data_IF_452578676500
#
_entry.id   IF_452578676500
#
_cell.length_a   1.000
_cell.length_b   1.000
_cell.length_c   1.000
_cell.angle_alpha   90.00
_cell.angle_beta   90.00
_cell.angle_gamma   90.00
#
_symmetry.space_group_name_H-M   'P 1'
#
loop_
_entity.id
_entity.type
_entity.pdbx_description
1 polymer ?
#
# COMPACT_ATOMS: atom_id res chain seq x y z
N UNK A 1 -6.11 13.54 -22.16
CA UNK A 1 -5.93 12.15 -22.88
C UNK A 1 -6.26 11.20 -21.82
N UNK A 2 -6.00 11.14 -20.56
CA UNK A 2 -5.64 10.11 -19.76
C UNK A 2 -7.78 9.63 -19.72
N UNK A 3 -8.48 10.59 -19.56
CA UNK A 3 -9.98 10.24 -19.52
C UNK A 3 -10.81 8.99 -20.46
N UNK A 4 -10.29 9.79 -21.98
CA UNK A 4 -10.21 8.75 -22.87
C UNK A 4 -9.78 7.49 -22.95
N UNK A 5 -8.60 7.11 -22.31
CA UNK A 5 -7.87 5.73 -21.89
C UNK A 5 -8.54 5.11 -21.09
N UNK A 6 -9.20 5.84 -19.48
CA UNK A 6 -10.14 4.96 -18.86
C UNK A 6 -11.06 5.09 -19.26
N UNK A 7 -12.05 5.78 -20.34
CA UNK A 7 -13.24 5.08 -21.18
C UNK A 7 -13.30 4.00 -21.83
N UNK A 8 -11.80 3.71 -22.49
CA UNK A 8 -11.53 2.77 -23.46
C UNK A 8 -11.35 1.18 -22.28
N UNK A 9 -10.40 1.53 -21.16
CA UNK A 9 -9.97 0.27 -20.22
C UNK A 9 -11.01 0.06 -19.45
N UNK A 10 -11.97 0.96 -19.47
CA UNK A 10 -13.43 0.40 -18.61
C UNK A 10 -14.33 -0.87 -19.43
N UNK A 11 -14.21 -0.29 -20.72
CA UNK A 11 -15.40 -0.97 -20.91
C UNK A 11 -14.49 -2.76 -21.60
N UNK A 12 -13.58 -3.30 -20.93
CA UNK A 12 -13.02 -4.55 -20.52
C UNK A 12 -13.52 -4.92 -18.95
N UNK A 13 -13.09 -6.19 -18.86
CA UNK A 13 -12.84 -6.39 -17.04
C UNK A 13 -12.02 -5.78 -16.52
N UNK A 14 -12.64 -5.53 -14.75
CA UNK A 14 -11.56 -4.65 -14.09
C UNK A 14 -9.96 -5.50 -14.25
N UNK A 15 -9.79 -6.75 -14.07
CA UNK A 15 -8.70 -7.60 -14.02
C UNK A 15 -7.82 -7.47 -15.05
N UNK A 16 -8.67 -7.77 -16.59
CA UNK A 16 -7.82 -7.75 -17.80
C UNK A 16 -7.44 -6.07 -17.48
N UNK A 17 -8.19 -4.76 -17.33
CA UNK A 17 -8.25 -3.65 -17.75
C UNK A 17 -6.41 -3.34 -16.57
N UNK A 18 -6.20 -3.97 -15.70
CA UNK A 18 -5.70 -4.13 -14.45
C UNK A 18 -4.07 -4.60 -15.28
N UNK A 19 -4.06 -5.89 -15.60
CA UNK A 19 -3.30 -6.05 -16.25
C UNK A 19 -2.43 -5.65 -17.70
N UNK A 20 -3.71 -5.27 -18.74
CA UNK A 20 -3.44 -4.15 -19.90
C UNK A 20 -2.47 -3.21 -19.37
N UNK A 21 -2.75 -2.43 -18.15
CA UNK A 21 -2.43 -1.27 -17.82
C UNK A 21 -1.00 -1.38 -17.32
N UNK A 22 -0.72 -2.17 -16.57
CA UNK A 22 0.75 -3.21 -15.84
C UNK A 22 1.82 -2.91 -16.98
N UNK A 23 1.31 -3.90 -17.78
CA UNK A 23 1.80 -4.31 -19.30
C UNK A 23 2.38 -2.95 -20.28
N UNK A 24 1.16 -2.26 -20.47
CA UNK A 24 1.52 -0.53 -20.85
C UNK A 24 2.47 0.37 -20.19
N UNK A 25 2.22 0.04 -18.92
CA UNK A 25 3.27 1.56 -17.82
C UNK A 25 4.35 0.72 -17.81
N UNK A 26 4.85 -0.56 -17.71
CA UNK A 26 6.04 -1.47 -17.71
C UNK A 26 6.80 -1.17 -18.85
N UNK A 27 6.14 -1.41 -19.77
CA UNK A 27 6.39 -1.42 -21.29
C UNK A 27 7.24 0.28 -21.44
N UNK A 28 6.27 1.29 -21.56
CA UNK A 28 6.64 2.77 -21.29
C UNK A 28 8.12 3.03 -20.40
N UNK A 29 7.92 2.16 -18.81
CA UNK A 29 8.91 2.63 -18.26
C UNK A 29 10.16 2.23 -18.52
N UNK A 30 10.07 0.66 -19.60
CA UNK A 30 11.59 0.31 -20.41
C UNK A 30 11.93 1.43 -20.72
N UNK A 31 11.50 1.79 -22.02
CA UNK A 31 11.87 2.56 -22.85
C UNK A 31 11.62 4.57 -22.36
N UNK A 32 11.39 4.88 -20.88
CA UNK A 32 11.87 5.60 -20.76
C UNK A 32 10.57 6.83 -20.79
N UNK A 33 9.48 6.76 -21.51
CA UNK A 33 8.28 7.19 -22.15
C UNK A 33 7.56 7.84 -21.07
N UNK A 34 7.01 7.51 -19.93
CA UNK A 34 5.94 7.15 -19.08
C UNK A 34 6.57 9.08 -18.78
N UNK A 35 7.45 9.21 -18.10
CA UNK A 35 7.52 10.50 -17.83
C UNK A 35 7.21 11.63 -18.79
N UNK A 36 6.75 11.19 -19.99
CA UNK A 36 6.46 12.27 -21.15
C UNK A 36 4.55 12.74 -21.11
N UNK A 37 4.04 11.20 -20.45
CA UNK A 37 2.68 11.50 -20.36
C UNK A 37 1.59 12.27 -19.18
N UNK A 38 2.64 13.26 -18.33
CA UNK A 38 2.28 13.81 -17.28
C UNK A 38 3.48 14.91 -16.39
N UNK A 39 3.06 15.83 -16.46
CA UNK A 39 4.24 16.92 -16.01
C UNK A 39 4.59 16.37 -14.54
N UNK A 40 6.05 16.32 -14.48
CA UNK A 40 6.09 15.58 -13.06
C UNK A 40 5.99 16.99 -11.96
N UNK A 41 5.74 16.09 -10.54
CA UNK A 41 5.71 17.14 -9.77
C UNK A 41 6.65 18.11 -9.14
N UNK A 42 6.05 18.82 -8.41
CA UNK A 42 7.47 19.78 -8.00
C UNK A 42 8.44 18.70 -7.11
N UNK A 43 9.64 18.99 -6.97
CA UNK A 43 10.13 18.09 -5.82
C UNK A 43 9.47 19.10 -4.43
N UNK A 44 9.35 18.23 -3.54
CA UNK A 44 9.40 18.52 -1.72
C UNK A 44 9.54 17.86 -1.08
N UNK A 45 11.20 17.84 -1.11
CA UNK A 45 11.30 16.58 -0.14
C UNK A 45 11.26 16.74 1.58
N UNK A 46 10.75 15.34 1.61
CA UNK A 46 10.73 15.01 3.69
C UNK A 46 11.73 13.84 3.89
N UNK A 47 12.24 13.74 4.58
CA UNK A 47 12.90 12.76 5.37
C UNK A 47 11.66 11.96 6.80
N UNK A 48 11.48 10.89 6.34
CA UNK A 48 10.39 9.87 7.20
C UNK A 48 11.40 8.79 7.49
N UNK A 49 11.33 8.30 9.03
CA UNK A 49 12.03 7.00 8.77
C UNK A 49 13.69 6.61 8.30
N UNK A 50 14.25 7.92 8.41
CA UNK A 50 15.51 8.16 7.79
C UNK A 50 15.82 8.17 6.32
N UNK A 51 14.90 7.79 5.38
CA UNK A 51 14.90 8.08 4.04
C UNK A 51 14.17 8.95 3.77
N UNK A 52 15.31 9.65 3.04
CA UNK A 52 15.11 10.63 1.58
C UNK A 52 13.50 10.73 0.81
N UNK A 53 12.72 11.03 0.79
CA UNK A 53 11.46 11.01 -0.41
C UNK A 53 11.34 12.42 -1.14
N UNK A 54 11.68 12.12 -2.44
CA UNK A 54 11.64 13.20 -3.37
C UNK A 54 10.45 13.99 -3.24
N UNK A 55 9.33 13.55 -3.00
CA UNK A 55 7.64 14.22 -2.50
C UNK A 55 7.15 12.86 -1.91
N UNK A 56 5.58 13.74 -0.82
CA UNK A 56 5.37 12.65 -0.03
C UNK A 56 4.33 12.14 -0.67
N UNK A 57 4.20 11.44 -1.94
CA UNK A 57 3.07 10.89 -2.23
C UNK A 57 3.88 9.48 -3.26
N UNK A 58 3.27 8.55 -2.68
CA UNK A 58 3.63 7.51 -3.12
C UNK A 58 2.28 6.50 -3.87
N UNK A 59 3.17 5.29 -4.14
CA UNK A 59 1.85 4.62 -4.93
C UNK A 59 1.44 3.14 -3.87
N UNK A 60 0.97 2.74 -3.23
CA UNK A 60 0.25 2.01 -2.44
C UNK A 60 0.58 0.65 -3.48
N UNK A 61 0.96 -0.52 -2.27
CA UNK A 61 0.75 -1.52 -2.38
C UNK A 61 -0.30 -2.37 -3.15
N UNK A 62 -0.73 -3.41 -3.96
CA UNK A 62 -1.39 -4.21 -4.52
C UNK A 62 -1.34 -3.98 -5.86
N UNK A 63 -1.23 -2.66 -6.80
CA UNK A 63 -0.93 -1.83 -7.99
C UNK A 63 0.24 -2.85 -8.78
N UNK A 64 0.91 -2.84 -8.21
CA UNK A 64 2.37 -3.93 -8.96
C UNK A 64 2.70 -4.77 -7.92
N UNK A 65 1.87 -5.79 -7.92
CA UNK A 65 2.21 -7.30 -6.75
C UNK A 65 3.50 -7.81 -7.08
N UNK A 66 3.82 -8.02 -8.62
CA UNK A 66 5.01 -8.53 -8.89
C UNK A 66 6.33 -7.66 -9.43
N UNK A 67 6.31 -6.51 -9.18
CA UNK A 67 7.49 -5.70 -9.63
C UNK A 67 7.74 -5.82 -11.07
N UNK A 68 6.44 -5.62 -11.71
CA UNK A 68 6.20 -5.93 -13.26
C UNK A 68 7.08 -4.30 -13.95
N UNK A 69 6.13 -3.14 -12.91
CA UNK A 69 6.37 -1.99 -13.84
C UNK A 69 7.13 -0.95 -12.76
N UNK A 70 8.44 -1.33 -12.15
CA UNK A 70 8.41 -0.28 -11.06
C UNK A 70 9.17 1.04 -11.78
N UNK A 71 9.95 0.82 -12.47
CA UNK A 71 10.53 2.10 -12.99
C UNK A 71 9.41 2.76 -13.90
N UNK A 72 8.35 2.29 -14.31
CA UNK A 72 7.11 2.77 -14.99
C UNK A 72 6.84 3.59 -14.29
N UNK A 73 5.98 3.43 -12.84
CA UNK A 73 5.65 4.39 -11.91
C UNK A 73 6.23 5.33 -11.47
N UNK A 74 7.53 4.81 -11.32
CA UNK A 74 8.63 5.90 -10.67
C UNK A 74 8.78 7.14 -11.75
N UNK A 75 8.64 6.51 -12.90
CA UNK A 75 8.53 7.93 -14.18
C UNK A 75 7.15 8.87 -14.23
N UNK A 76 6.01 8.29 -13.78
CA UNK A 76 4.81 8.85 -13.84
C UNK A 76 5.09 9.83 -12.07
N UNK A 77 6.36 9.89 -11.27
CA UNK A 77 6.12 11.16 -10.64
C UNK A 77 5.68 10.82 -9.11
N UNK A 78 5.74 9.43 -8.85
CA UNK A 78 5.74 9.44 -7.24
C UNK A 78 6.73 9.28 -6.48
N UNK A 79 6.98 10.42 -5.77
CA UNK A 79 7.88 10.31 -3.96
C UNK A 79 8.55 8.66 -4.11
N UNK A 80 7.90 7.82 -4.40
CA UNK A 80 7.71 6.25 -3.93
C UNK A 80 7.31 5.27 -4.42
N UNK A 81 8.07 4.10 -4.43
CA UNK A 81 6.79 3.03 -4.87
C UNK A 81 6.95 1.97 -3.85
N UNK A 82 5.35 1.44 -4.09
CA UNK A 82 5.31 0.06 -2.79
C UNK A 82 4.55 -1.33 -3.47
N UNK A 83 5.56 -2.00 -3.91
CA UNK A 83 4.93 -3.26 -4.78
C UNK A 83 4.89 -4.75 -3.76
N UNK A 84 3.98 -5.47 -3.95
CA UNK A 84 3.55 -6.28 -3.72
C UNK A 84 2.10 -6.25 -3.34
N UNK A 85 1.58 -7.34 -2.34
CA UNK A 85 1.84 -8.15 -1.47
C UNK A 85 2.34 -9.09 -1.69
N UNK A 86 3.52 -9.24 -1.51
CA UNK A 86 4.26 -10.62 -1.69
C UNK A 86 4.01 -11.72 -0.84
N UNK A 87 4.10 -13.22 -0.78
CA UNK A 87 4.23 -14.46 -0.22
C UNK A 87 5.41 -15.35 -0.22
N UNK A 88 5.99 -16.15 0.54
CA UNK A 88 7.16 -16.86 0.08
C UNK A 88 7.00 -17.62 -1.56
N UNK A 89 5.72 -18.22 -1.05
CA UNK A 89 5.74 -19.09 -2.55
C UNK A 89 4.46 -18.48 -3.66
N UNK A 90 4.28 -18.28 -4.74
CA UNK A 90 3.73 -17.74 -5.42
C UNK A 90 1.91 -18.33 -5.06
N UNK A 91 0.84 -18.11 -5.31
CA UNK A 91 -0.28 -18.32 -5.51
C UNK A 91 -1.46 -17.57 -6.26
N UNK A 92 -2.15 -18.36 -6.80
CA UNK A 92 -3.26 -17.94 -7.67
C UNK A 92 -4.04 -17.22 -6.97
N UNK A 93 -4.27 -16.58 -6.13
CA UNK A 93 -5.65 -15.63 -5.11
C UNK A 93 -6.99 -16.51 -5.28
N UNK A 94 -7.44 -15.66 -5.15
CA UNK A 94 -9.21 -16.13 -4.91
C UNK A 94 -9.90 -16.26 -6.22
N UNK A 95 -10.98 -17.52 -6.13
CA UNK A 95 -11.30 -17.31 -7.55
C UNK A 95 -11.88 -15.96 -8.81
N UNK A 96 -11.87 -15.79 -9.96
CA UNK A 96 -12.28 -14.72 -10.43
C UNK A 96 -14.26 -14.79 -10.62
N UNK A 97 -14.91 -13.98 -10.67
CA UNK A 97 -14.38 -12.10 -10.71
C UNK A 97 -14.06 -12.11 -9.37
N UNK A 98 -13.14 -11.09 -8.93
CA UNK A 98 -12.54 -10.85 -7.80
C UNK A 98 -12.68 -8.91 -7.47
N UNK A 99 -12.54 -8.50 -9.00
CA UNK A 99 -12.06 -7.27 -8.90
C UNK A 99 -13.67 -6.57 -9.63
N UNK A 100 -14.24 -5.23 -8.57
CA UNK A 100 -15.07 -4.98 -9.36
C UNK A 100 -15.36 -3.40 -9.02
N UNK A 101 -15.32 -2.61 -9.89
CA UNK A 101 -15.53 -1.13 -9.97
C UNK A 101 -16.84 -0.58 -9.72
N UNK A 102 -16.97 0.55 -8.81
CA UNK A 102 -18.18 1.18 -8.64
C UNK A 102 -18.18 2.46 -8.86
N UNK A 103 -18.11 2.71 -10.48
CA UNK A 103 -17.98 4.39 -11.29
C UNK A 103 -18.04 5.30 -10.60
N UNK A 104 -19.51 5.29 -10.29
CA UNK A 104 -20.64 6.51 -9.24
C UNK A 104 -19.99 6.79 -7.81
N UNK A 105 -19.24 5.88 -7.19
CA UNK A 105 -18.45 6.15 -5.82
C UNK A 105 -17.05 6.35 -5.92
N UNK A 106 -16.60 5.98 -6.85
CA UNK A 106 -15.31 6.30 -7.48
C UNK A 106 -14.46 5.05 -6.44
N UNK A 107 -15.39 3.88 -6.40
CA UNK A 107 -14.89 2.95 -5.46
C UNK A 107 -14.21 1.54 -6.25
N UNK A 108 -13.63 0.61 -5.32
CA UNK A 108 -13.60 -1.05 -5.88
C UNK A 108 -13.60 -1.29 -4.99
N UNK A 109 -14.18 -3.08 -5.36
CA UNK A 109 -14.32 -3.99 -4.54
C UNK A 109 -13.31 -5.02 -5.07
N UNK A 110 -12.73 -5.37 -4.15
CA UNK A 110 -11.57 -6.88 -5.00
C UNK A 110 -11.60 -8.01 -3.41
N UNK A 111 -11.64 -8.88 -3.61
CA UNK A 111 -11.05 -9.96 -3.01
C UNK A 111 -10.19 -11.00 -3.72
N UNK A 112 -8.90 -10.31 -3.69
CA UNK A 112 -7.74 -10.93 -4.93
C UNK A 112 -6.88 -11.80 -4.49
N UNK A 113 -7.13 -11.63 -2.51
CA UNK A 113 -6.61 -13.38 -1.76
C UNK A 113 -4.97 -13.21 -2.31
N UNK A 114 -4.12 -12.24 -2.25
CA UNK A 114 -3.00 -11.87 -2.45
C UNK A 114 -2.28 -12.80 -3.46
N UNK A 115 -2.76 -12.48 -4.79
CA UNK A 115 -2.47 -13.68 -6.06
C UNK A 115 -0.89 -12.72 -6.27
N UNK A 116 -0.44 -13.30 -6.66
CA UNK A 116 1.68 -13.12 -6.44
C UNK A 116 2.20 -14.45 -7.05
N UNK A 117 3.29 -14.38 -7.79
CA UNK A 117 4.09 -14.77 -8.34
C UNK A 117 5.50 -15.42 -7.58
N UNK A 118 5.73 -15.28 -6.01
CA UNK A 118 6.13 -15.37 -5.05
C UNK A 118 7.93 -14.43 -4.84
N UNK A 119 7.94 -14.47 -3.59
CA UNK A 119 9.42 -13.45 -3.25
C UNK A 119 10.25 -13.70 -4.40
N UNK A 120 10.67 -14.86 -4.81
CA UNK A 120 11.56 -14.97 -5.67
C UNK A 120 11.35 -14.42 -6.78
N UNK A 121 10.63 -14.28 -7.81
CA UNK A 121 10.31 -13.85 -8.73
C UNK A 121 10.25 -12.95 -8.69
N UNK A 122 9.66 -11.68 -7.79
CA UNK A 122 9.76 -10.53 -7.42
C UNK A 122 11.07 -9.50 -7.17
N UNK A 123 11.86 -10.62 -6.21
CA UNK A 123 13.17 -10.08 -6.18
C UNK A 123 14.53 -10.07 -7.59
N UNK A 124 13.93 -11.00 -8.55
CA UNK A 124 14.71 -10.76 -9.77
C UNK A 124 13.80 -9.84 -10.69
N UNK A 125 13.12 -9.32 -10.72
CA UNK A 125 11.92 -8.53 -11.32
C UNK A 125 12.92 -6.97 -10.59
N UNK A 126 12.96 -7.07 -8.79
CA UNK A 126 13.99 -6.06 -8.54
C UNK A 126 15.19 -5.62 -8.90
N UNK A 127 15.91 -6.74 -9.23
CA UNK A 127 17.39 -7.09 -9.35
C UNK A 127 17.36 -6.55 -11.18
N UNK A 128 16.41 -6.05 -11.84
CA UNK A 128 16.10 -5.92 -13.26
C UNK A 128 15.52 -4.21 -13.01
N UNK A 129 15.41 -3.85 -12.24
CA UNK A 129 14.68 -2.14 -12.37
C UNK A 129 16.01 -1.29 -12.13
N UNK A 130 15.71 -0.30 -13.32
CA UNK A 130 16.44 0.89 -13.06
C UNK A 130 16.68 1.81 -11.85
N UNK A 131 15.27 1.63 -11.39
CA UNK A 131 14.96 2.57 -10.29
C UNK A 131 15.76 2.83 -9.11
N UNK A 132 16.46 3.73 -8.59
CA UNK A 132 17.16 3.91 -7.45
C UNK A 132 16.42 4.96 -6.22
N UNK A 133 15.10 5.28 -6.20
CA UNK A 133 14.38 5.71 -5.00
C UNK A 133 13.72 4.92 -4.16
N UNK A 134 13.01 5.54 -3.52
CA UNK A 134 12.48 4.79 -2.00
C UNK A 134 11.41 3.68 -2.99
N UNK A 135 12.02 2.40 -2.30
CA UNK A 135 11.26 1.45 -2.50
C UNK A 135 10.65 0.28 -1.76
N UNK A 136 9.34 0.64 -1.67
CA UNK A 136 9.00 -0.28 -0.25
C UNK A 136 8.38 -1.85 -0.68
N UNK A 137 8.76 -2.82 -0.21
CA UNK A 137 8.37 -3.96 -0.24
C UNK A 137 7.06 -4.61 0.49
N UNK A 138 6.44 -4.96 0.29
CA UNK A 138 4.84 -5.62 1.34
C UNK A 138 4.87 -6.82 0.97
N UNK A 139 4.57 -7.44 2.16
CA UNK A 139 5.06 -9.08 2.71
C UNK A 139 3.61 -9.07 3.41
N UNK A 140 3.69 -10.48 2.87
CA UNK A 140 2.37 -11.39 3.74
C UNK A 140 2.39 -12.26 3.74
N UNK A 141 1.00 -13.53 4.07
CA UNK A 141 1.22 -14.60 4.65
C UNK A 141 0.48 -15.57 3.29
N UNK A 142 1.35 -16.78 2.84
CA UNK A 142 0.54 -17.47 1.98
C UNK A 142 -1.07 -17.72 2.66
N UNK A 143 -1.63 -18.26 1.89
CA UNK A 143 -2.91 -18.64 1.84
C UNK A 143 -3.17 -19.97 2.81
N UNK A 144 -2.77 -20.60 2.56
CA UNK A 144 -2.52 -22.37 2.69
C UNK A 144 -1.65 -22.44 4.89
N UNK A 145 -0.85 -21.08 4.78
CA UNK A 145 -0.27 -21.16 6.15
C UNK A 145 -1.30 -21.29 6.98
N UNK A 146 -1.50 -21.74 8.11
CA UNK A 146 -2.43 -21.60 9.41
C UNK A 146 -1.68 -20.40 10.03
N UNK A 147 -2.95 -19.60 10.51
CA UNK A 147 -2.27 -17.94 11.42
C UNK A 147 -1.80 -18.14 12.34
N UNK A 148 -1.55 -19.21 12.91
CA UNK A 148 -0.81 -19.41 13.98
C UNK A 148 0.44 -19.56 13.51
N UNK A 149 0.80 -20.31 12.73
CA UNK A 149 2.32 -20.38 11.44
C UNK A 149 2.24 -18.86 11.02
N UNK A 150 2.14 -17.87 11.15
CA UNK A 150 1.87 -16.68 9.72
C UNK A 150 3.20 -16.12 9.74
N UNK A 151 3.67 -16.19 11.29
CA UNK A 151 4.79 -15.47 11.67
C UNK A 151 5.92 -16.49 10.61
N UNK A 152 6.19 -17.19 10.43
CA UNK A 152 7.43 -18.00 9.52
C UNK A 152 7.01 -17.27 8.37
N UNK A 153 6.30 -17.12 7.46
CA UNK A 153 6.02 -16.43 6.26
C UNK A 153 6.51 -15.44 5.93
N UNK A 154 6.25 -14.63 6.99
CA UNK A 154 6.85 -12.81 7.54
C UNK A 154 8.29 -12.81 7.51
N UNK A 155 8.86 -13.79 8.38
CA UNK A 155 10.26 -13.90 8.77
C UNK A 155 11.14 -14.40 7.19
N UNK A 156 10.61 -15.31 6.62
CA UNK A 156 10.86 -16.03 4.89
C UNK A 156 10.77 -14.66 3.88
N UNK A 157 9.83 -14.06 3.86
CA UNK A 157 9.71 -12.74 3.47
C UNK A 157 10.61 -11.84 3.35
N UNK A 158 10.76 -11.49 5.03
CA UNK A 158 11.85 -10.21 5.53
C UNK A 158 13.05 -10.43 5.19
N UNK A 159 13.75 -11.85 5.21
CA UNK A 159 14.71 -12.57 5.12
C UNK A 159 15.55 -12.28 3.74
N UNK A 160 14.60 -12.63 2.47
CA UNK A 160 14.48 -12.32 1.75
C UNK A 160 14.64 -10.80 0.48
N UNK A 161 13.92 -10.04 1.47
CA UNK A 161 13.58 -8.81 0.70
C UNK A 161 14.60 -7.46 1.38
N UNK A 162 14.96 -8.10 2.36
CA UNK A 162 15.59 -7.03 3.50
C UNK A 162 16.96 -6.11 2.50
N UNK A 163 17.71 -6.83 1.97
CA UNK A 163 18.72 -6.26 1.15
C UNK A 163 18.22 -5.59 -0.49
N UNK A 164 17.24 -5.64 -0.76
CA UNK A 164 16.42 -4.92 -1.82
C UNK A 164 15.58 -3.59 -1.28
N UNK A 165 14.86 -3.51 -0.27
CA UNK A 165 14.06 -2.63 -0.02
C UNK A 165 14.55 -1.53 0.75
N UNK A 166 14.23 -0.29 0.38
CA UNK A 166 14.51 0.82 1.23
C UNK A 166 13.70 0.81 2.30
N UNK A 167 12.45 0.16 2.94
CA UNK A 167 11.42 -0.43 3.74
C UNK A 167 10.53 -1.52 3.33
N UNK A 168 10.36 -2.15 4.50
CA UNK A 168 9.24 -3.38 4.01
C UNK A 168 7.99 -3.43 4.92
N UNK A 169 6.42 -3.38 4.08
CA UNK A 169 5.27 -3.02 4.45
C UNK A 169 5.30 -4.54 5.23
N UNK A 170 4.80 -4.96 6.84
CA UNK A 170 3.70 -6.35 7.24
C UNK A 170 2.48 -5.99 7.16
N UNK A 171 1.81 -6.70 6.38
CA UNK A 171 0.52 -6.49 6.15
C UNK A 171 -0.21 -7.58 6.69
N UNK A 172 -0.85 -7.05 7.69
CA UNK A 172 -1.68 -7.73 8.93
C UNK A 172 -3.21 -7.52 8.68
N UNK A 173 -3.92 -6.86 7.40
CA UNK A 173 -4.83 -6.28 7.40
C UNK A 173 -6.07 -6.80 5.99
N UNK A 174 -5.16 -7.28 5.02
CA UNK A 174 -6.10 -7.81 4.15
C UNK A 174 -7.45 -8.61 4.50
N UNK A 175 -8.41 -8.66 4.19
CA UNK A 175 -9.88 -9.13 4.51
C UNK A 175 -9.99 -10.22 3.92
N UNK A 176 -9.42 -10.41 2.92
CA UNK A 176 -9.28 -11.96 1.87
C UNK A 176 -8.10 -12.68 2.01
N UNK A 177 -7.84 -13.03 3.09
CA UNK A 177 -6.88 -14.09 3.76
C UNK A 177 -7.74 -14.57 5.21
N UNK A 178 -8.30 -15.72 5.07
CA UNK A 178 -8.77 -16.04 6.14
C UNK A 178 -7.54 -15.89 7.27
N UNK A 179 -8.46 -15.41 8.86
CA UNK A 179 -8.11 -15.10 10.00
C UNK A 179 -6.58 -14.09 9.99
N UNK A 180 -6.33 -13.43 8.46
CA UNK A 180 -5.25 -12.59 8.89
C UNK A 180 -5.15 -11.29 9.60
N UNK A 181 -6.60 -11.35 9.98
CA UNK A 181 -7.37 -9.89 10.39
C UNK A 181 -6.87 -10.11 12.23
N UNK A 182 -7.24 -11.45 12.80
CA UNK A 182 -6.93 -11.43 14.10
C UNK A 182 -5.62 -10.96 14.74
N UNK A 183 -4.53 -11.33 13.81
CA UNK A 183 -3.06 -10.70 13.99
C UNK A 183 -2.79 -9.29 14.52
N UNK A 184 -3.99 -8.27 14.06
CA UNK A 184 -4.04 -6.85 14.32
C UNK A 184 -3.85 -6.51 16.24
N UNK A 185 -4.26 -8.04 16.78
CA UNK A 185 -4.73 -7.89 17.93
C UNK A 185 -4.08 -8.61 19.03
N UNK A 186 -4.27 -7.77 20.48
CA UNK A 186 -4.02 -8.75 22.09
C UNK A 186 -2.38 -9.16 21.39
N UNK A 187 -2.48 -10.37 22.43
CA UNK A 187 -1.14 -10.63 22.00
C UNK A 187 -0.19 -11.36 20.66
N UNK A 188 -0.94 -11.87 20.08
CA UNK A 188 -0.73 -12.11 18.42
C UNK A 188 -0.38 -11.30 18.30
N UNK A 189 -0.39 -10.08 17.92
CA UNK A 189 -0.08 -8.97 17.12
C UNK A 189 1.42 -8.51 17.99
N UNK A 190 1.83 -9.04 19.10
CA UNK A 190 2.83 -8.25 19.91
C UNK A 190 3.57 -8.96 20.02
N UNK A 191 3.48 -10.65 19.84
CA UNK A 191 4.26 -11.40 19.49
C UNK A 191 4.76 -11.23 18.14
N UNK A 192 4.14 -11.44 17.05
CA UNK A 192 4.48 -10.86 15.49
C UNK A 192 5.30 -9.89 15.58
N UNK A 193 5.25 -8.93 16.06
CA UNK A 193 5.95 -7.84 16.13
C UNK A 193 7.02 -7.97 16.94
N UNK A 194 7.25 -8.39 18.05
CA UNK A 194 8.65 -8.84 18.66
C UNK A 194 9.71 -9.72 17.71
N UNK A 195 9.11 -10.59 16.81
CA UNK A 195 10.03 -11.77 16.29
C UNK A 195 10.29 -10.81 15.01
N UNK A 196 9.55 -9.85 14.59
CA UNK A 196 9.91 -9.27 13.75
C UNK A 196 11.12 -8.03 13.51
N UNK A 197 10.59 -7.76 15.12
CA UNK A 197 11.82 -6.60 15.61
C UNK A 197 13.11 -7.22 15.84
N UNK A 198 12.82 -8.68 16.37
CA UNK A 198 14.07 -9.29 16.59
C UNK A 198 15.09 -9.93 15.38
N UNK A 199 14.45 -10.43 14.47
CA UNK A 199 15.05 -10.51 13.09
C UNK A 199 15.53 -9.35 12.22
N UNK A 200 14.88 -8.17 12.55
CA UNK A 200 15.24 -7.12 11.85
C UNK A 200 16.56 -6.60 12.25
N UNK A 201 16.64 -6.90 13.69
CA UNK A 201 18.16 -6.61 14.27
C UNK A 201 19.58 -7.49 14.00
N UNK A 202 18.80 -8.45 13.55
CA UNK A 202 19.88 -9.67 13.09
C UNK A 202 20.08 -9.00 11.88
N UNK A 203 19.24 -8.89 11.16
CA UNK A 203 19.46 -8.59 9.33
C UNK A 203 19.83 -7.20 9.47
N UNK A 204 20.00 -6.51 10.57
CA UNK A 204 20.62 -4.87 10.35
C UNK A 204 22.24 -5.13 10.49
N UNK A 205 22.47 -5.90 11.83
CA UNK A 205 23.86 -6.47 11.52
C UNK A 205 24.44 -7.84 10.70
N UNK A 206 23.66 -8.00 9.82
CA UNK A 206 24.21 -8.72 8.70
C UNK A 206 24.48 -7.86 7.57
N UNK A 207 23.42 -7.02 7.11
CA UNK A 207 23.85 -6.16 5.89
C UNK A 207 24.49 -4.96 6.38
N UNK A 208 25.01 -4.52 7.41
CA UNK A 208 24.94 -3.28 7.58
C UNK A 208 24.56 -2.25 7.14
N UNK A 209 23.01 -2.09 7.42
CA UNK A 209 22.35 -1.12 7.37
C UNK A 209 20.40 -1.70 7.83
N UNK A 210 20.10 -0.51 8.35
CA UNK A 210 18.76 -0.48 8.99
C UNK A 210 17.82 -0.49 7.88
N UNK A 211 16.37 -1.38 7.78
CA UNK A 211 15.76 -1.61 6.78
C UNK A 211 14.30 -0.95 7.75
N UNK A 212 13.74 0.14 7.62
CA UNK A 212 12.63 -0.13 8.38
C UNK A 212 10.94 -0.79 8.20
N UNK A 213 10.60 -1.18 8.88
CA UNK A 213 9.24 -2.28 9.00
C UNK A 213 8.20 -1.06 8.96
N UNK A 214 7.12 -1.11 8.48
CA UNK A 214 5.57 -0.41 8.53
C UNK A 214 4.81 -1.17 8.39
N UNK A 215 4.07 -1.12 9.54
CA UNK A 215 2.60 -2.00 10.24
C UNK A 215 1.59 -1.67 9.06
N UNK A 216 0.59 -2.32 8.16
CA UNK A 216 0.14 -1.93 7.67
C UNK A 216 -1.49 -2.56 8.03
N UNK A 217 -2.47 -1.57 8.89
CA UNK A 217 -3.57 -2.23 9.36
C UNK A 217 -4.71 -1.80 8.50
N UNK A 218 -5.91 -2.42 8.99
CA UNK A 218 -7.73 -2.16 8.57
C UNK A 218 -8.07 -0.66 8.73
N UNK A 219 -9.15 -0.31 8.52
CA UNK A 219 -9.70 0.79 8.79
C UNK A 219 -11.09 0.64 9.82
N UNK A 220 -11.45 -1.01 9.83
CA UNK A 220 -12.39 -1.62 10.57
C UNK A 220 -12.13 -1.65 11.68
N UNK A 221 -11.54 -1.04 12.56
CA UNK A 221 -10.97 -1.04 14.11
C UNK A 221 -11.86 0.08 14.87
N UNK A 222 -12.22 -0.04 15.97
CA UNK A 222 -12.58 0.88 17.00
C UNK A 222 -11.14 1.70 17.51
N UNK A 223 -11.40 2.66 17.97
CA UNK A 223 -10.38 3.86 18.46
C UNK A 223 -10.05 3.09 19.42
N UNK A 224 -10.57 2.41 20.56
CA UNK A 224 -9.69 1.71 21.71
C UNK A 224 -9.05 0.30 20.72
N UNK A 225 -9.15 -0.16 20.04
CA UNK A 225 -8.39 -0.96 19.22
C UNK A 225 -7.39 -0.67 18.34
N UNK A 226 -7.72 0.45 18.15
CA UNK A 226 -6.66 1.52 17.18
C UNK A 226 -5.87 2.08 18.33
N UNK A 227 -5.91 2.47 19.25
CA UNK A 227 -4.90 2.91 20.72
C UNK A 227 -4.00 1.90 21.10
N UNK A 228 -4.53 0.66 21.16
CA UNK A 228 -3.81 -0.43 21.11
C UNK A 228 -2.86 -0.84 20.41
N UNK A 229 -3.25 -0.93 19.26
CA UNK A 229 -2.23 -1.17 18.35
C UNK A 229 -1.52 -0.32 17.68
N UNK A 230 -1.46 1.20 18.19
CA UNK A 230 -0.49 2.41 18.14
C UNK A 230 0.58 2.21 19.33
N UNK A 231 0.48 1.46 20.95
CA UNK A 231 1.16 1.16 21.33
C UNK A 231 1.52 0.13 21.73
N UNK A 232 1.26 -1.27 21.32
CA UNK A 232 2.17 -2.37 20.63
C UNK A 232 3.18 -1.91 19.65
N UNK A 233 3.11 -0.58 18.40
CA UNK A 233 4.12 -0.59 17.69
C UNK A 233 5.09 0.22 18.36
N UNK A 234 4.78 1.12 19.17
CA UNK A 234 5.51 2.00 19.95
C UNK A 234 6.55 0.92 20.94
N UNK A 235 6.03 -0.32 21.80
CA UNK A 235 6.68 -1.14 22.76
C UNK A 235 7.40 -1.97 22.05
N UNK A 236 7.37 -2.17 20.68
CA UNK A 236 7.90 -3.32 19.83
C UNK A 236 8.77 -2.48 18.83
N UNK A 237 8.94 -1.39 19.10
CA UNK A 237 10.35 -0.47 18.40
C UNK A 237 9.80 -1.08 16.87
N UNK A 238 8.61 -0.31 15.88
CA UNK A 238 8.15 -0.17 14.81
C UNK A 238 8.51 0.86 14.10
N UNK A 239 8.79 1.10 12.94
CA UNK A 239 9.18 2.78 12.42
C UNK A 239 8.33 3.11 11.93
N UNK A 240 7.52 2.84 11.52
CA UNK A 240 6.33 3.29 10.89
C UNK A 240 4.62 2.49 10.85
N UNK A 241 3.42 3.38 10.79
CA UNK A 241 2.42 2.78 10.29
C UNK A 241 1.46 2.85 9.36
N UNK A 242 0.70 2.18 8.25
CA UNK A 242 0.28 2.58 7.15
C UNK A 242 -0.77 2.52 7.36
N UNK A 243 -1.64 3.71 7.45
CA UNK A 243 -3.52 3.76 7.59
C UNK A 243 -3.99 4.17 6.08
N UNK A 244 -4.97 3.35 5.95
CA UNK A 244 -5.56 2.23 5.92
C UNK A 244 -5.86 0.97 5.30
N UNK A 245 -5.36 -0.11 4.99
CA UNK A 245 -5.95 -1.08 4.01
C UNK A 245 -7.72 -0.56 3.55
N UNK A 246 -8.30 -1.73 2.70
CA UNK A 246 -9.91 -1.47 2.51
C UNK A 246 -10.64 -1.95 3.49
N UNK A 247 -11.95 -1.54 3.50
CA UNK A 247 -12.60 -1.50 4.44
C UNK A 247 -14.24 -2.96 3.85
N UNK A 248 -14.65 -3.71 5.23
CA UNK A 248 -15.74 -3.96 5.03
C UNK A 248 -17.17 -3.73 4.95
N UNK A 249 -17.23 -2.51 5.25
CA UNK A 249 -18.14 -1.73 4.99
C UNK A 249 -18.77 -1.12 3.80
N UNK A 250 -19.78 -1.08 3.48
CA UNK A 250 -20.79 -0.99 2.52
C UNK A 250 -21.59 0.57 2.41
N UNK A 251 -20.53 1.29 3.31
CA UNK A 251 -21.00 2.37 3.90
C UNK A 251 -20.90 3.74 1.88
N UNK A 252 -21.75 4.06 1.53
CA UNK A 252 -21.62 5.03 0.43
C UNK A 252 -21.51 3.84 -0.76
N UNK A 253 -21.76 2.86 -0.89
CA UNK A 253 -22.21 2.02 -2.21
C UNK A 253 -23.33 0.83 -2.12
N UNK A 254 -24.51 1.49 -1.01
CA UNK A 254 -25.35 0.53 -0.88
C UNK A 254 -26.80 1.04 -2.33
N UNK A 255 -27.40 -0.33 -2.68
CA UNK A 255 -27.69 -0.62 -3.96
C UNK A 255 -27.10 -0.14 -4.97
N UNK A 256 -25.70 0.05 -5.48
CA UNK A 256 -24.80 0.49 -6.78
C UNK A 256 -24.83 -1.26 -7.00
N UNK A 257 -24.70 -1.23 -8.30
CA UNK A 257 -24.70 -2.54 -9.57
C UNK A 257 -22.95 -2.88 -8.73
N UNK A 258 -22.49 -4.02 -8.41
CA UNK A 258 -21.77 -4.96 -7.17
C UNK A 258 -21.40 -4.35 -6.19
N UNK A 259 -22.56 -3.75 -5.29
CA UNK A 259 -21.84 -2.97 -3.97
C UNK A 259 -22.29 -4.09 -3.04
N UNK A 260 -22.60 -4.98 -2.83
CA UNK A 260 -22.64 -5.95 -2.02
C UNK A 260 -22.05 -7.19 -2.33
N UNK A 261 -21.22 -6.96 -3.48
CA UNK A 261 -19.89 -8.32 -4.09
C UNK A 261 -18.88 -8.02 -1.96
N UNK A 262 -18.68 -9.56 -1.99
CA UNK A 262 -17.50 -9.79 -0.61
C UNK A 262 -16.29 -9.56 -1.44
N UNK A 263 -15.76 -8.67 -0.47
CA UNK A 263 -14.29 -8.45 -0.51
C UNK A 263 -13.91 -7.24 0.34
N UNK A 264 -12.66 -6.22 -0.09
CA UNK A 264 -12.27 -5.12 0.25
C UNK A 264 -13.21 -3.93 -0.43
N UNK A 265 -13.34 -2.51 0.19
CA UNK A 265 -13.70 -1.44 -0.46
C UNK A 265 -12.95 -0.77 -0.33
N UNK A 266 -12.53 -0.34 -1.38
CA UNK A 266 -11.45 1.37 -1.50
C UNK A 266 -11.92 2.06 -2.01
N UNK A 267 -11.34 3.09 -2.72
CA UNK A 267 -11.51 4.48 -3.21
C UNK A 267 -12.46 5.65 -2.08
N UNK A 268 -13.33 6.56 -3.09
CA UNK A 268 -13.63 7.83 -1.98
C UNK A 268 -14.39 6.77 -0.74
N UNK A 269 -15.24 5.95 -1.19
CA UNK A 269 -16.25 5.67 0.57
C UNK A 269 -15.23 5.38 1.57
N UNK A 270 -13.89 4.96 1.18
CA UNK A 270 -13.48 4.81 2.86
C UNK A 270 -12.56 6.08 2.97
N UNK A 271 -12.31 6.93 2.37
CA UNK A 271 -11.67 8.53 2.52
C UNK A 271 -12.00 8.86 4.05
N UNK A 272 -13.47 8.72 4.52
CA UNK A 272 -13.21 9.22 5.98
C UNK A 272 -13.32 8.61 7.14
N UNK A 273 -13.43 7.24 6.80
CA UNK A 273 -12.72 6.19 7.73
C UNK A 273 -11.64 6.36 7.74
N UNK A 274 -10.61 6.18 6.90
CA UNK A 274 -9.09 6.13 7.01
C UNK A 274 -8.82 7.55 7.55
N UNK A 275 -9.33 8.48 7.42
CA UNK A 275 -9.34 9.85 8.32
C UNK A 275 -9.38 9.72 9.54
N UNK A 276 -10.20 9.18 10.20
CA UNK A 276 -10.75 9.06 11.07
C UNK A 276 -9.46 8.37 11.57
N UNK A 277 -9.14 7.25 11.22
CA UNK A 277 -7.74 6.09 11.67
C UNK A 277 -6.72 6.39 12.32
N UNK A 278 -6.06 7.73 10.95
CA UNK A 278 -5.16 8.35 11.23
C UNK A 278 -4.81 9.18 12.16
N UNK A 279 -6.06 9.98 12.57
CA UNK A 279 -6.49 10.84 13.63
C UNK A 279 -6.27 10.35 14.93
N UNK A 280 -6.77 9.23 15.03
CA UNK A 280 -6.39 8.53 16.10
C UNK A 280 -5.54 7.75 16.79
N UNK A 281 -4.61 7.61 15.62
CA UNK A 281 -3.16 7.22 15.66
C UNK A 281 -2.55 8.12 15.76
N UNK A 282 -2.82 9.38 14.96
CA UNK A 282 -1.46 10.41 15.51
C UNK A 282 -1.85 10.95 16.47
N UNK A 283 -2.93 11.01 17.18
CA UNK A 283 -3.01 11.22 18.98
C UNK A 283 -2.16 10.58 19.81
N UNK A 284 -2.51 9.06 19.58
CA UNK A 284 -1.96 8.03 20.22
C UNK A 284 -0.58 8.28 20.04
N UNK A 285 0.06 8.10 19.01
CA UNK A 285 1.40 7.64 18.59
C UNK A 285 2.20 9.16 19.30
N UNK A 286 1.26 10.22 19.21
CA UNK A 286 1.83 11.44 19.82
C UNK A 286 3.08 12.19 19.17
N UNK A 287 3.53 11.75 17.70
CA UNK A 287 5.18 12.05 16.78
C UNK A 287 6.15 11.02 16.57
N UNK A 288 6.50 9.53 17.75
CA UNK A 288 6.32 9.05 18.22
C UNK A 288 7.54 8.42 16.92
N UNK A 289 6.15 7.52 15.83
CA UNK A 289 6.18 7.01 14.80
C UNK A 289 5.43 7.43 13.32
N UNK A 290 5.74 7.68 12.53
CA UNK A 290 5.51 8.33 11.30
C UNK A 290 4.13 7.46 11.02
N UNK A 291 3.16 7.81 10.36
CA UNK A 291 1.79 7.23 9.59
C UNK A 291 2.19 7.57 8.16
N UNK A 292 1.62 6.42 7.30
CA UNK A 292 1.63 6.31 5.86
C UNK A 292 0.49 6.41 5.96
N UNK A 293 -0.02 7.68 5.39
CA UNK A 293 -1.76 7.66 4.91
C UNK A 293 -2.01 6.90 4.10
N UNK A 294 -3.32 5.84 3.69
CA UNK A 294 -3.82 5.53 2.23
C UNK A 294 -5.56 5.30 2.29
N UNK A 295 -6.07 5.73 1.07
CA UNK A 295 -7.66 5.49 1.45
C UNK A 295 -8.28 6.38 1.02
N UNK A 296 -9.24 6.91 -0.10
CA UNK A 296 -9.60 7.91 -0.28
C UNK A 296 -9.40 8.86 -1.06
N UNK A 297 -8.38 8.84 -1.22
CA UNK A 297 -7.25 10.28 -1.85
C UNK A 297 -8.21 9.81 -3.82
N UNK A 298 -8.68 10.72 -3.69
CA UNK A 298 -9.20 10.66 -5.66
C UNK A 298 -9.28 11.96 -6.03
N UNK A 299 -8.87 13.37 -4.99
CA UNK A 299 -8.56 14.52 -5.65
C UNK A 299 -7.03 15.22 -4.49
N UNK A 300 -6.21 15.98 -4.96
CA UNK A 300 -5.55 16.91 -4.34
C UNK A 300 -5.68 17.24 -2.99
N UNK A 301 -6.64 17.59 -2.68
CA UNK A 301 -7.07 17.88 -1.67
C UNK A 301 -7.23 17.34 -0.22
N UNK A 302 -7.40 15.68 -0.99
CA UNK A 302 -7.86 14.84 0.30
C UNK A 302 -6.21 14.34 0.69
N UNK A 303 -5.19 14.73 0.01
CA UNK A 303 -4.20 13.83 0.11
C UNK A 303 -3.26 15.27 1.42
N UNK A 304 -4.05 16.54 0.68
CA UNK A 304 -3.67 17.41 2.14
C UNK A 304 -4.28 17.05 3.49
N UNK A 305 -5.74 16.83 3.74
CA UNK A 305 -6.23 16.27 4.85
C UNK A 305 -5.84 15.35 5.22
N UNK A 306 -4.79 14.10 4.68
CA UNK A 306 -4.01 13.16 5.43
C UNK A 306 -3.12 13.47 6.00
N UNK A 307 -2.33 14.63 5.71
CA UNK A 307 -1.22 15.31 6.04
C UNK A 307 -2.24 16.35 7.38
N UNK A 308 -2.73 16.81 7.18
CA UNK A 308 -3.58 17.70 8.37
C UNK A 308 -4.36 16.83 9.78
N UNK A 309 -4.38 15.73 9.22
CA UNK A 309 -4.48 14.46 10.34
C UNK A 309 -3.77 13.90 11.35
N UNK A 310 -2.11 14.19 10.54
CA UNK A 310 -1.00 13.56 10.83
C UNK A 310 -0.03 12.86 10.47
N UNK A 311 -0.26 12.47 9.59
CA UNK A 311 0.02 11.90 8.28
C UNK A 311 1.37 12.51 7.76
N UNK A 312 2.66 11.95 7.55
CA UNK A 312 4.05 11.92 6.94
C UNK A 312 4.13 12.02 5.76
N UNK A 313 3.52 10.91 5.32
CA UNK A 313 3.53 10.56 3.98
C UNK A 313 1.70 10.01 3.62
N UNK A 314 1.52 10.11 2.22
CA UNK A 314 0.59 8.86 1.40
C UNK A 314 0.73 8.20 0.56
N UNK A 315 -0.28 7.57 0.46
CA UNK A 315 -0.02 6.40 -0.76
C UNK A 315 -1.76 6.54 -1.43
N UNK A 316 -1.31 6.45 -3.08
CA UNK A 316 -2.68 6.42 -3.60
C UNK A 316 -2.86 4.87 -4.50
N UNK A 317 -3.97 4.46 -4.53
CA UNK A 317 -4.39 3.26 -5.19
C UNK A 317 -5.49 3.70 -6.54
N UNK A 318 -6.62 3.53 -5.89
CA UNK A 318 -8.02 3.32 -6.22
C UNK A 318 -8.12 4.89 -7.01
N UNK A 319 -7.89 5.62 -6.65
CA UNK A 319 -7.61 7.51 -7.12
C UNK A 319 -6.70 7.51 -8.35
N UNK A 320 -5.72 6.83 -8.77
CA UNK A 320 -4.83 6.42 -9.85
C UNK A 320 -5.43 6.03 -10.41
N UNK A 321 -6.33 4.66 -10.25
CA UNK A 321 -7.08 4.38 -11.40
C UNK A 321 -8.40 4.99 -11.71
N UNK A 322 -8.75 5.84 -11.02
CA UNK A 322 -10.20 7.04 -11.41
C UNK A 322 -9.41 8.01 -12.29
N UNK A 323 -8.38 8.99 -11.88
CA UNK A 323 -7.36 10.27 -11.71
C UNK A 323 -6.55 9.96 -13.08
N UNK A 324 -6.18 9.17 -12.98
CA UNK A 324 -4.57 8.93 -13.59
C UNK A 324 -3.41 9.50 -12.98
N UNK A 325 -2.61 9.71 -13.50
CA UNK A 325 -0.84 10.33 -13.15
C UNK A 325 -1.16 12.05 -12.66
N UNK A 326 -2.14 12.47 -13.06
CA UNK A 326 -2.29 13.88 -12.83
C UNK A 326 -2.27 14.26 -11.28
N UNK A 327 -3.55 13.18 -10.92
CA UNK A 327 -3.77 12.94 -9.43
C UNK A 327 -2.38 13.21 -7.89
N UNK A 328 -1.05 12.59 -8.89
CA UNK A 328 0.03 12.51 -8.10
C UNK A 328 0.50 13.92 -7.91
N UNK A 329 0.92 14.54 -8.56
CA UNK A 329 0.52 16.22 -8.87
C UNK A 329 -0.08 16.85 -8.42
N UNK A 330 -1.11 16.65 -8.39
CA UNK A 330 -2.27 17.38 -7.66
C UNK A 330 -2.31 17.08 -6.21
N UNK A 331 -1.82 15.92 -5.48
CA UNK A 331 -1.71 15.85 -4.40
C UNK A 331 -0.38 16.35 -3.78
N UNK A 332 0.77 16.11 -4.47
CA UNK A 332 1.86 17.12 -3.90
C UNK A 332 1.85 18.83 -4.13
N UNK A 333 1.41 19.48 -4.97
CA UNK A 333 0.84 20.61 -4.84
C UNK A 333 0.06 20.94 -3.60
N UNK A 334 -1.32 20.20 -3.34
CA UNK A 334 -1.64 20.45 -2.28
C UNK A 334 -1.38 20.14 -0.69
N UNK A 335 -0.32 19.04 -0.81
CA UNK A 335 0.52 18.89 0.47
C UNK A 335 1.34 20.08 0.67
N UNK A 336 2.33 20.59 -0.97
CA UNK A 336 2.91 22.04 -0.47
C UNK A 336 1.96 23.42 -0.12
N UNK A 337 1.06 23.25 -0.32
CA UNK A 337 0.49 24.12 0.08
C UNK A 337 -0.38 24.92 1.80
N UNK A 338 -0.38 23.48 2.41
CA UNK A 338 -0.13 23.55 4.06
C UNK A 338 1.00 24.19 4.79
N UNK A 339 2.34 24.47 4.00
CA UNK A 339 3.67 24.29 4.23
C UNK A 339 3.45 26.09 3.90
#
# INVERSE_FOLDING_TARGET
MYTLARQLLFKLSPETSHDLSLDLIGAGGRLGLNGLLCKAPAKKPVNVMGLDFPNPVGLAAGLDKNGAAIDGFAQLGFGFVEIGTITPRPQPGNPKPRLFRLPEAEGIINRMGFNNLGVDYLLARVAAAKYKGVLGINIGKNFDTPVERAVDDYLICLDKVYAHASYVTVNVSSPNTPGLRSLQFGDSLKQLLADLAERRAELALRHGKHVPLAIKIAPDMTDEETAQVAQALIETGMDAVIATNTTLSRVGVEGMEHGDEAGGLSGAPVRDKSTHTVKVLASELGGKLPIIAAGGITEGKHAAEKITAGASLVQIYSGFIYKGPALIRESVDAIAALR
#
